data_IF_521293799364
#
_entry.id   IF_521293799364
#
_cell.length_a   1.000
_cell.length_b   1.000
_cell.length_c   1.000
_cell.angle_alpha   90.00
_cell.angle_beta   90.00
_cell.angle_gamma   90.00
#
_symmetry.space_group_name_H-M   'P 1'
#
loop_
_entity.id
_entity.type
_entity.pdbx_description
1 polymer ?
2 water ?
#
# COMPACT_ATOMS: atom_id res chain seq x y z
N UNK A 1 -13.56 -12.68 -5.90
CA UNK A 1 -14.34 -11.39 -5.73
C UNK A 1 -15.65 -11.43 -4.84
N UNK A 2 -15.94 -10.27 -4.24
CA UNK A 2 -17.16 -10.04 -3.42
C UNK A 2 -17.70 -8.67 -3.95
N UNK A 3 -18.49 -7.99 -3.13
CA UNK A 3 -18.88 -6.60 -3.42
C UNK A 3 -17.83 -5.57 -3.19
N UNK A 4 -16.70 -5.94 -2.58
CA UNK A 4 -15.58 -4.98 -2.34
C UNK A 4 -14.92 -4.61 -3.72
N UNK A 5 -14.80 -3.29 -3.97
CA UNK A 5 -14.07 -2.85 -5.20
C UNK A 5 -12.63 -3.25 -5.08
N UNK A 6 -12.16 -3.98 -6.13
CA UNK A 6 -10.77 -4.36 -6.32
C UNK A 6 -10.45 -3.94 -7.77
N UNK A 7 -9.46 -3.04 -7.93
CA UNK A 7 -9.10 -2.68 -9.33
C UNK A 7 -8.77 -3.91 -10.10
N UNK A 8 -9.12 -3.97 -11.38
CA UNK A 8 -8.71 -5.05 -12.26
C UNK A 8 -7.21 -5.26 -12.11
N UNK A 9 -6.77 -6.55 -12.17
CA UNK A 9 -5.36 -6.86 -12.10
C UNK A 9 -4.60 -6.17 -13.21
N UNK A 10 -3.50 -5.52 -12.78
CA UNK A 10 -2.68 -4.84 -13.77
C UNK A 10 -3.07 -3.38 -14.04
N UNK A 11 -4.26 -2.96 -13.63
CA UNK A 11 -4.71 -1.56 -13.90
C UNK A 11 -3.83 -0.66 -12.97
N UNK A 12 -3.34 0.45 -13.50
CA UNK A 12 -2.52 1.35 -12.66
C UNK A 12 -3.32 2.40 -11.91
N UNK A 13 -2.83 2.67 -10.72
CA UNK A 13 -3.41 3.67 -9.84
C UNK A 13 -2.43 4.27 -8.92
N UNK A 14 -2.77 5.35 -8.29
CA UNK A 14 -1.97 5.86 -7.15
C UNK A 14 -2.79 5.66 -5.86
N UNK A 15 -2.11 5.67 -4.73
CA UNK A 15 -2.67 5.45 -3.45
C UNK A 15 -2.57 6.64 -2.57
N UNK A 16 -3.69 7.39 -2.43
CA UNK A 16 -3.74 8.70 -1.76
C UNK A 16 -4.12 8.44 -0.29
N UNK A 17 -3.36 9.03 0.61
CA UNK A 17 -3.68 8.87 2.01
C UNK A 17 -4.72 9.80 2.49
N UNK A 18 -5.65 9.26 3.30
CA UNK A 18 -6.67 10.05 3.91
C UNK A 18 -6.08 11.18 4.75
N UNK A 19 -5.14 10.88 5.63
CA UNK A 19 -4.57 11.89 6.53
C UNK A 19 -3.47 12.75 5.86
N UNK A 20 -2.61 12.06 5.12
CA UNK A 20 -1.41 12.76 4.59
C UNK A 20 -1.74 13.67 3.43
N UNK A 21 -2.77 13.26 2.67
CA UNK A 21 -3.09 13.91 1.37
C UNK A 21 -1.97 13.79 0.34
N UNK A 22 -1.14 12.77 0.48
CA UNK A 22 -0.03 12.53 -0.44
C UNK A 22 -0.14 11.09 -0.92
N UNK A 23 0.62 10.74 -1.95
CA UNK A 23 0.56 9.39 -2.56
C UNK A 23 1.86 8.66 -2.29
N UNK A 24 1.76 7.34 -2.21
CA UNK A 24 2.97 6.53 -2.05
C UNK A 24 3.81 6.61 -3.35
N UNK A 25 5.14 6.62 -3.19
CA UNK A 25 6.01 6.40 -4.36
C UNK A 25 6.94 5.18 -4.05
N UNK A 26 7.42 4.62 -5.17
CA UNK A 26 8.46 3.58 -5.18
C UNK A 26 9.33 3.78 -6.36
N UNK A 27 10.63 3.93 -6.11
CA UNK A 27 11.65 4.30 -7.12
C UNK A 27 12.87 3.41 -7.05
N UNK A 28 13.65 3.38 -8.14
CA UNK A 28 14.93 2.65 -8.16
C UNK A 28 16.01 3.65 -7.76
N UNK A 29 16.31 3.63 -6.48
CA UNK A 29 17.25 4.48 -5.84
C UNK A 29 17.89 3.74 -4.67
N UNK A 30 18.99 4.29 -4.18
CA UNK A 30 19.48 3.79 -2.90
C UNK A 30 18.50 4.20 -1.84
N UNK A 31 18.68 3.69 -0.64
CA UNK A 31 17.69 3.91 0.45
C UNK A 31 17.63 5.42 0.85
N UNK A 32 16.43 5.94 1.13
CA UNK A 32 15.10 5.30 0.98
C UNK A 32 14.55 5.28 -0.45
N UNK A 33 13.97 4.17 -0.87
CA UNK A 33 13.38 4.04 -2.21
C UNK A 33 11.86 4.07 -2.20
N UNK A 34 11.25 4.30 -1.03
CA UNK A 34 9.77 4.44 -0.96
C UNK A 34 9.52 5.63 -0.07
N UNK A 35 8.31 6.17 -0.14
CA UNK A 35 7.99 7.32 0.69
C UNK A 35 6.64 7.87 0.22
N UNK A 36 6.34 9.12 0.55
CA UNK A 36 5.21 9.83 0.03
C UNK A 36 5.64 11.00 -0.79
N UNK A 37 4.86 11.33 -1.79
CA UNK A 37 5.15 12.50 -2.59
C UNK A 37 3.88 13.22 -2.96
N UNK A 38 4.03 14.46 -3.47
CA UNK A 38 2.80 15.22 -3.61
C UNK A 38 1.90 14.76 -4.80
N UNK A 39 0.59 14.87 -4.63
CA UNK A 39 -0.30 14.43 -5.71
C UNK A 39 -0.07 15.15 -7.02
N UNK A 40 0.04 16.49 -6.94
CA UNK A 40 0.26 17.22 -8.19
C UNK A 40 1.56 16.97 -8.96
N UNK A 41 2.47 16.22 -8.39
CA UNK A 41 3.56 15.70 -9.21
C UNK A 41 3.25 14.83 -10.39
N UNK A 42 2.18 14.08 -10.26
CA UNK A 42 1.71 13.17 -11.27
C UNK A 42 2.85 12.35 -11.89
N UNK A 43 3.57 11.61 -11.06
CA UNK A 43 4.83 10.99 -11.49
C UNK A 43 4.63 9.50 -11.65
N UNK A 44 5.29 8.94 -12.68
CA UNK A 44 5.19 7.51 -12.90
C UNK A 44 5.54 6.71 -11.67
N UNK A 45 6.49 7.14 -10.85
CA UNK A 45 6.83 6.37 -9.63
C UNK A 45 5.81 6.43 -8.52
N UNK A 46 4.70 7.14 -8.75
CA UNK A 46 3.57 7.04 -7.83
C UNK A 46 2.50 6.01 -8.26
N UNK A 47 2.77 5.32 -9.38
CA UNK A 47 1.75 4.37 -9.87
C UNK A 47 2.10 2.96 -9.43
N UNK A 48 1.04 2.20 -9.16
CA UNK A 48 1.08 0.81 -8.76
C UNK A 48 0.00 0.05 -9.49
N UNK A 49 0.12 -1.25 -9.48
CA UNK A 49 -1.03 -2.14 -9.91
C UNK A 49 -1.05 -3.32 -8.95
N UNK A 50 -2.19 -4.00 -8.94
CA UNK A 50 -2.29 -5.21 -8.09
C UNK A 50 -1.97 -6.50 -8.89
N UNK A 51 -1.22 -7.36 -8.19
CA UNK A 51 -1.10 -8.75 -8.55
C UNK A 51 -2.09 -9.60 -7.68
N UNK A 52 -3.00 -10.28 -8.35
CA UNK A 52 -3.99 -11.07 -7.56
C UNK A 52 -3.41 -12.36 -7.00
N UNK A 53 -3.56 -12.46 -5.65
CA UNK A 53 -3.14 -13.73 -5.04
C UNK A 53 -4.04 -14.84 -5.47
N UNK A 54 -3.44 -16.04 -5.49
CA UNK A 54 -4.17 -17.22 -5.83
C UNK A 54 -3.91 -18.31 -4.80
N UNK A 55 -4.81 -19.30 -4.79
CA UNK A 55 -4.67 -20.51 -3.89
C UNK A 55 -4.79 -19.97 -2.46
N UNK A 56 -3.78 -20.23 -1.61
CA UNK A 56 -3.93 -19.72 -0.22
C UNK A 56 -3.92 -18.21 -0.10
N UNK A 57 -3.46 -17.51 -1.16
CA UNK A 57 -3.46 -16.06 -1.16
C UNK A 57 -4.65 -15.51 -1.91
N UNK A 58 -5.63 -16.34 -2.25
CA UNK A 58 -6.87 -15.72 -2.84
C UNK A 58 -7.48 -14.79 -1.89
N UNK A 59 -7.88 -13.61 -2.41
CA UNK A 59 -8.47 -12.56 -1.60
C UNK A 59 -7.48 -11.62 -0.97
N UNK A 60 -6.20 -11.86 -1.32
CA UNK A 60 -5.12 -10.92 -0.98
C UNK A 60 -4.41 -10.48 -2.27
N UNK A 61 -3.68 -9.40 -2.16
CA UNK A 61 -3.14 -8.73 -3.34
C UNK A 61 -1.75 -8.23 -3.03
N UNK A 62 -0.85 -8.33 -4.04
CA UNK A 62 0.49 -7.69 -3.94
C UNK A 62 0.45 -6.36 -4.72
N UNK A 63 1.16 -5.41 -4.24
CA UNK A 63 1.08 -4.04 -4.77
C UNK A 63 2.39 -3.76 -5.52
N UNK A 64 2.33 -3.78 -6.83
CA UNK A 64 3.54 -3.77 -7.67
C UNK A 64 3.82 -2.37 -8.23
N UNK A 65 5.02 -1.88 -8.01
CA UNK A 65 5.41 -0.52 -8.51
C UNK A 65 5.51 -0.56 -10.04
N UNK A 66 4.88 0.46 -10.68
CA UNK A 66 5.02 0.65 -12.11
C UNK A 66 6.46 1.02 -12.47
N UNK A 67 7.08 1.90 -11.63
CA UNK A 67 8.42 2.38 -11.99
C UNK A 67 9.54 1.35 -11.77
N UNK A 68 9.38 0.43 -10.81
CA UNK A 68 10.48 -0.52 -10.49
C UNK A 68 10.08 -1.95 -10.77
N UNK A 69 8.72 -2.25 -10.84
CA UNK A 69 8.38 -3.68 -10.95
C UNK A 69 8.42 -4.45 -9.63
N UNK A 70 8.93 -3.87 -8.57
CA UNK A 70 9.02 -4.59 -7.22
C UNK A 70 7.72 -4.45 -6.53
N UNK A 71 7.50 -5.31 -5.53
CA UNK A 71 6.20 -5.26 -4.74
C UNK A 71 6.51 -4.67 -3.38
N UNK A 72 5.43 -4.07 -2.82
CA UNK A 72 5.60 -3.48 -1.46
C UNK A 72 5.63 -4.61 -0.43
N UNK A 73 6.28 -4.36 0.72
CA UNK A 73 6.16 -5.26 1.86
C UNK A 73 5.88 -4.42 3.10
N UNK A 74 5.26 -5.09 4.09
CA UNK A 74 5.02 -4.47 5.42
C UNK A 74 5.31 -5.52 6.49
N UNK A 75 6.15 -5.14 7.48
CA UNK A 75 6.64 -6.17 8.48
C UNK A 75 6.94 -5.50 9.78
N UNK A 76 7.01 -6.32 10.81
CA UNK A 76 7.55 -6.01 12.12
C UNK A 76 8.04 -7.41 12.57
N UNK A 77 9.19 -7.45 13.22
CA UNK A 77 9.84 -6.32 13.84
C UNK A 77 11.06 -5.72 13.05
N UNK A 78 11.41 -6.33 11.92
CA UNK A 78 12.60 -5.94 11.16
C UNK A 78 12.43 -4.60 10.50
N UNK A 79 13.46 -3.77 10.61
CA UNK A 79 13.41 -2.42 10.02
C UNK A 79 14.22 -2.31 8.71
N UNK A 80 13.78 -1.47 7.82
CA UNK A 80 12.59 -0.60 7.83
C UNK A 80 11.30 -1.46 7.72
N UNK A 81 10.23 -0.96 8.32
CA UNK A 81 8.96 -1.69 8.41
C UNK A 81 8.25 -1.80 7.05
N UNK A 82 8.48 -0.86 6.17
CA UNK A 82 7.91 -0.91 4.84
C UNK A 82 8.98 -0.65 3.80
N UNK A 83 8.74 -1.11 2.58
CA UNK A 83 9.73 -1.02 1.49
C UNK A 83 9.20 -1.75 0.29
N UNK A 84 10.08 -2.06 -0.62
CA UNK A 84 9.75 -2.91 -1.81
C UNK A 84 10.83 -3.95 -2.04
N UNK A 85 10.45 -5.00 -2.75
CA UNK A 85 11.36 -6.13 -3.03
C UNK A 85 10.95 -6.77 -4.35
N UNK A 86 11.91 -7.33 -5.07
CA UNK A 86 11.58 -8.10 -6.29
C UNK A 86 10.84 -9.40 -5.96
N UNK A 87 10.28 -10.02 -6.99
CA UNK A 87 9.77 -11.39 -6.88
C UNK A 87 8.27 -11.55 -7.04
N UNK A 88 7.53 -10.47 -7.36
CA UNK A 88 6.04 -10.57 -7.72
C UNK A 88 5.19 -11.21 -6.59
N UNK A 89 5.65 -11.03 -5.34
CA UNK A 89 4.90 -11.67 -4.20
C UNK A 89 5.52 -12.94 -3.72
N UNK A 90 6.84 -13.08 -3.74
CA UNK A 90 7.49 -14.35 -3.29
C UNK A 90 7.45 -14.51 -1.77
N UNK A 91 7.24 -13.44 -1.02
CA UNK A 91 7.37 -13.52 0.46
C UNK A 91 6.04 -13.25 1.14
N UNK A 92 5.85 -13.84 2.34
CA UNK A 92 4.56 -13.75 2.95
C UNK A 92 4.12 -12.33 3.26
N UNK A 93 5.08 -11.45 3.56
CA UNK A 93 4.77 -10.03 3.93
C UNK A 93 4.58 -9.10 2.74
N UNK A 94 4.35 -9.75 1.56
CA UNK A 94 4.03 -8.93 0.30
C UNK A 94 2.52 -8.94 0.02
N UNK A 95 1.70 -9.59 0.86
CA UNK A 95 0.26 -9.84 0.50
C UNK A 95 -0.65 -9.04 1.40
N UNK A 96 -1.53 -8.29 0.80
CA UNK A 96 -2.39 -7.36 1.51
C UNK A 96 -3.85 -7.63 1.29
N UNK A 97 -4.60 -7.28 2.34
CA UNK A 97 -6.07 -7.28 2.35
C UNK A 97 -6.52 -5.82 2.19
N UNK A 98 -7.43 -5.62 1.27
CA UNK A 98 -8.08 -4.27 1.09
C UNK A 98 -9.28 -4.26 1.98
N UNK A 99 -9.30 -3.43 3.04
CA UNK A 99 -10.36 -3.46 4.08
C UNK A 99 -11.14 -2.13 4.04
N UNK A 100 -12.31 -2.10 3.44
CA UNK A 100 -13.05 -0.83 3.32
C UNK A 100 -13.32 -0.15 4.70
N UNK A 101 -13.30 1.20 4.62
CA UNK A 101 -13.70 1.99 5.74
C UNK A 101 -15.23 2.01 5.97
N UNK A 102 -15.66 2.48 7.12
CA UNK A 102 -17.06 2.71 7.47
C UNK A 102 -17.29 4.20 7.65
N UNK A 103 -18.53 4.57 7.98
CA UNK A 103 -18.88 6.01 8.22
C UNK A 103 -18.22 6.97 7.18
N UNK A 104 -17.36 7.92 7.63
CA UNK A 104 -16.81 8.92 6.72
C UNK A 104 -15.66 8.41 5.91
N UNK A 105 -15.27 7.13 6.08
CA UNK A 105 -14.18 6.51 5.32
C UNK A 105 -14.73 5.55 4.24
N UNK A 106 -16.00 5.72 3.82
CA UNK A 106 -16.53 4.72 2.86
C UNK A 106 -15.80 4.78 1.51
N UNK A 107 -15.16 5.88 1.18
CA UNK A 107 -14.40 5.96 -0.08
C UNK A 107 -12.98 5.41 0.07
N UNK A 108 -12.59 4.99 1.30
CA UNK A 108 -11.23 4.65 1.65
C UNK A 108 -11.14 3.24 2.13
N UNK A 109 -9.96 2.83 2.36
CA UNK A 109 -9.69 1.45 2.80
C UNK A 109 -8.32 1.35 3.47
N UNK A 110 -8.21 0.37 4.35
CA UNK A 110 -6.88 0.02 4.89
C UNK A 110 -6.20 -0.96 3.95
N UNK A 111 -4.88 -1.05 4.08
CA UNK A 111 -4.07 -2.03 3.34
C UNK A 111 -3.40 -2.83 4.42
N UNK A 112 -3.99 -3.98 4.81
CA UNK A 112 -3.58 -4.72 6.01
C UNK A 112 -2.77 -5.93 5.53
N UNK A 113 -1.61 -6.17 6.15
CA UNK A 113 -0.76 -7.29 5.82
C UNK A 113 -1.07 -8.35 6.88
N UNK A 114 -1.83 -9.41 6.55
CA UNK A 114 -2.41 -10.10 7.73
C UNK A 114 -1.41 -10.95 8.50
N UNK A 115 -0.47 -11.57 7.80
CA UNK A 115 0.39 -12.52 8.54
C UNK A 115 1.35 -11.76 9.53
N UNK A 116 1.83 -10.55 9.19
CA UNK A 116 2.60 -9.85 10.19
C UNK A 116 1.68 -8.97 11.04
N UNK A 117 0.39 -8.86 10.75
CA UNK A 117 -0.50 -8.11 11.68
C UNK A 117 -0.28 -6.60 11.58
N UNK A 118 0.03 -6.06 10.38
CA UNK A 118 0.39 -4.64 10.26
C UNK A 118 -0.48 -4.02 9.25
N UNK A 119 -0.64 -2.70 9.32
CA UNK A 119 -1.39 -1.90 8.35
C UNK A 119 -0.51 -0.75 7.87
N UNK A 120 -0.60 -0.46 6.56
CA UNK A 120 0.16 0.69 6.05
C UNK A 120 -0.33 2.00 6.60
N UNK A 121 0.61 2.92 6.83
CA UNK A 121 0.33 4.30 7.40
C UNK A 121 0.88 5.32 6.40
N UNK A 122 0.09 6.40 6.24
CA UNK A 122 0.52 7.56 5.41
C UNK A 122 0.14 8.79 6.19
N UNK A 123 1.12 9.50 6.73
CA UNK A 123 0.86 10.54 7.73
C UNK A 123 1.74 11.78 7.50
N UNK A 124 1.38 12.88 8.17
CA UNK A 124 2.22 14.10 8.28
C UNK A 124 2.76 14.19 9.74
N UNK A 125 3.70 15.04 9.89
CA UNK A 125 4.29 15.35 11.23
C UNK A 125 5.24 14.31 11.71
N UNK A 126 4.74 13.10 11.95
CA UNK A 126 5.63 12.09 12.50
C UNK A 126 6.26 11.22 11.38
N UNK A 127 7.58 11.11 11.44
CA UNK A 127 8.32 10.26 10.47
C UNK A 127 8.62 8.87 11.07
N UNK A 128 8.76 7.88 10.21
CA UNK A 128 8.64 7.95 8.74
C UNK A 128 7.21 8.21 8.33
N UNK A 129 7.07 9.05 7.29
CA UNK A 129 5.75 9.43 6.81
C UNK A 129 4.99 8.27 6.18
N UNK A 130 5.69 7.40 5.45
CA UNK A 130 5.09 6.16 4.97
C UNK A 130 5.66 5.07 5.86
N UNK A 131 4.79 4.34 6.55
CA UNK A 131 5.27 3.40 7.59
C UNK A 131 4.12 2.38 7.74
N UNK A 132 4.15 1.71 8.92
CA UNK A 132 3.05 0.81 9.24
C UNK A 132 2.69 0.93 10.67
N UNK A 133 1.66 0.18 11.16
CA UNK A 133 1.28 0.16 12.57
C UNK A 133 0.63 -1.18 12.84
N UNK A 134 0.65 -1.68 14.08
CA UNK A 134 -0.07 -2.97 14.35
C UNK A 134 -1.55 -2.79 13.98
N UNK A 135 -2.12 -3.75 13.25
CA UNK A 135 -3.41 -3.46 12.59
C UNK A 135 -4.58 -3.56 13.56
N UNK A 136 -4.35 -4.06 14.77
CA UNK A 136 -5.41 -4.10 15.80
C UNK A 136 -5.76 -2.70 16.29
N UNK A 137 -4.84 -1.73 16.11
CA UNK A 137 -5.02 -0.37 16.68
C UNK A 137 -5.20 0.56 15.48
N UNK A 138 -6.47 0.94 15.21
CA UNK A 138 -6.87 1.58 13.97
C UNK A 138 -6.94 3.12 14.18
N UNK A 139 -6.24 3.87 13.33
CA UNK A 139 -6.41 5.35 13.22
C UNK A 139 -6.63 5.67 11.73
N UNK A 140 -7.17 6.88 11.47
CA UNK A 140 -7.51 7.15 10.12
C UNK A 140 -6.35 7.46 9.17
N UNK A 141 -5.13 7.57 9.71
CA UNK A 141 -3.93 7.61 8.85
C UNK A 141 -3.53 6.29 8.26
N UNK A 142 -4.34 5.24 8.53
CA UNK A 142 -4.15 3.94 7.87
C UNK A 142 -5.04 3.80 6.64
N UNK A 143 -5.71 4.88 6.24
CA UNK A 143 -6.72 4.79 5.15
C UNK A 143 -6.16 5.41 3.90
N UNK A 144 -6.56 4.78 2.78
CA UNK A 144 -6.10 5.15 1.39
C UNK A 144 -7.28 5.09 0.46
N UNK A 145 -7.19 5.81 -0.64
CA UNK A 145 -8.18 5.72 -1.72
C UNK A 145 -7.41 5.55 -3.02
N UNK A 146 -8.05 5.02 -4.02
CA UNK A 146 -7.40 4.95 -5.37
C UNK A 146 -7.59 6.18 -6.16
N UNK A 147 -6.52 6.64 -6.84
CA UNK A 147 -6.57 7.75 -7.90
C UNK A 147 -6.18 7.13 -9.22
N UNK A 148 -6.87 7.41 -10.34
CA UNK A 148 -6.52 6.83 -11.69
C UNK A 148 -6.06 7.89 -12.67
N UNK A 149 -5.23 7.51 -13.65
CA UNK A 149 -4.80 8.46 -14.73
C UNK A 149 -5.98 9.21 -15.41
#
# INVERSE_FOLDING_TARGET
MTDIYIPPEGLYFRLLGFASRQVIFARNSPSPDVGLSPVNDQATDQYFSLIYGTGEHAGLYAIKSKATGKVLFSRRPAEPYVGQIDGDGRYPDNWFKIEPGKTYLSKYFRLVQPSTGTALVSRTHLQPYFWNHPQTEVFDDQYFTFLFED
#
